data_IF_168554352339
#
_entry.id   IF_168554352339
#
_cell.length_a   1.000
_cell.length_b   1.000
_cell.length_c   1.000
_cell.angle_alpha   90.00
_cell.angle_beta   90.00
_cell.angle_gamma   90.00
#
_symmetry.space_group_name_H-M   'P 1'
#
loop_
_entity.id
_entity.type
_entity.pdbx_description
1 polymer ?
#
# COMPACT_ATOMS: atom_id res chain seq x y z
N UNK A 1 -8.79 -22.95 9.66
CA UNK A 1 -7.67 -23.27 9.50
C UNK A 1 -6.70 -22.14 9.54
N UNK A 2 -5.49 -22.68 10.24
CA UNK A 2 -4.09 -21.51 10.08
C UNK A 2 -4.10 -20.93 8.43
N UNK A 3 -4.29 -19.76 7.92
CA UNK A 3 -2.81 -19.61 6.79
C UNK A 3 -1.62 -19.89 6.48
N UNK A 4 -1.65 -20.92 5.59
CA UNK A 4 -0.30 -21.60 5.07
C UNK A 4 1.11 -20.52 5.13
N UNK A 5 2.11 -20.60 5.81
CA UNK A 5 3.14 -19.85 5.82
C UNK A 5 3.54 -19.60 5.11
N UNK A 6 3.52 -20.79 3.74
CA UNK A 6 4.23 -20.84 2.34
C UNK A 6 3.22 -20.49 1.11
N UNK A 7 2.46 -19.51 1.46
CA UNK A 7 1.58 -18.92 0.55
C UNK A 7 2.41 -18.05 -0.08
N UNK A 8 3.20 -18.48 -1.75
CA UNK A 8 4.48 -17.56 -2.13
C UNK A 8 3.09 -15.78 -2.93
N UNK A 9 3.71 -15.31 -1.55
CA UNK A 9 3.13 -13.92 -2.00
C UNK A 9 2.79 -13.40 -3.52
N UNK A 10 4.06 -13.97 -3.94
CA UNK A 10 3.92 -13.69 -5.57
C UNK A 10 2.42 -14.87 -6.58
N UNK A 11 2.34 -15.32 -5.86
CA UNK A 11 1.51 -16.36 -6.54
C UNK A 11 -0.17 -15.65 -5.87
N UNK A 12 -0.23 -14.67 -4.61
CA UNK A 12 -2.12 -14.10 -4.57
C UNK A 12 -1.84 -13.34 -5.79
N UNK A 13 -2.87 -12.55 -5.84
CA UNK A 13 -3.57 -11.46 -6.71
C UNK A 13 -3.50 -10.20 -5.75
N UNK A 14 -3.74 -9.16 -6.29
CA UNK A 14 -3.76 -7.98 -5.36
C UNK A 14 -4.71 -8.00 -4.26
N UNK A 15 -5.94 -8.65 -4.21
CA UNK A 15 -6.58 -8.40 -3.50
C UNK A 15 -6.58 -9.25 -2.14
N UNK A 16 -6.45 -10.76 -2.75
CA UNK A 16 -5.31 -10.96 -1.31
C UNK A 16 -4.14 -10.99 -0.40
N UNK A 17 -2.97 -10.23 -1.61
CA UNK A 17 -2.53 -9.43 -0.64
C UNK A 17 -2.93 -8.82 -0.05
N UNK A 18 -4.13 -7.42 -0.47
CA UNK A 18 -4.61 -6.49 0.57
C UNK A 18 -5.03 -7.05 1.67
N UNK A 19 -6.13 -7.93 1.37
CA UNK A 19 -6.68 -8.52 2.40
C UNK A 19 -5.49 -8.99 3.63
N UNK A 20 -4.41 -9.61 3.18
CA UNK A 20 -3.35 -9.83 3.81
C UNK A 20 -2.78 -8.64 4.96
N UNK A 21 -2.31 -7.60 4.29
CA UNK A 21 -1.96 -5.91 4.80
C UNK A 21 -2.99 -6.23 6.11
N UNK A 22 -4.86 -5.80 5.62
CA UNK A 22 -5.65 -5.28 6.30
C UNK A 22 -5.38 -6.22 7.72
N UNK A 23 -5.37 -7.38 7.70
CA UNK A 23 -5.78 -8.30 8.68
C UNK A 23 -4.07 -7.87 9.63
N UNK A 24 -3.08 -7.89 9.25
CA UNK A 24 -2.27 -7.85 10.18
C UNK A 24 -2.11 -5.88 10.60
N UNK A 25 -2.76 -5.69 9.57
CA UNK A 25 -2.79 -4.11 10.48
C UNK A 25 -4.11 -3.83 11.58
N UNK A 26 -4.72 -4.23 11.18
CA UNK A 26 -6.22 -4.97 12.53
C UNK A 26 -4.99 -5.72 13.67
N UNK A 27 -4.28 -6.65 13.40
CA UNK A 27 -3.99 -7.50 14.76
C UNK A 27 -3.48 -6.20 15.56
N UNK A 28 -2.14 -5.23 14.77
CA UNK A 28 -1.63 -4.35 15.41
C UNK A 28 -2.24 -3.20 15.91
N UNK A 29 -3.00 -3.24 15.32
CA UNK A 29 -4.18 -1.95 15.92
C UNK A 29 -4.46 -2.51 17.63
N UNK A 30 -5.23 -3.87 17.62
CA UNK A 30 -5.67 -4.49 18.60
C UNK A 30 -4.94 -5.00 19.86
N UNK A 31 -3.83 -4.58 19.34
CA UNK A 31 -2.59 -5.43 20.93
C UNK A 31 -2.53 -3.99 22.31
N UNK A 32 -3.12 -2.83 21.78
CA UNK A 32 -3.30 -1.57 22.68
C UNK A 32 -1.88 -1.06 23.51
N UNK A 33 -0.26 -1.56 23.18
CA UNK A 33 0.67 -1.31 23.39
C UNK A 33 1.44 -0.16 22.54
N UNK A 34 2.41 0.38 23.28
CA UNK A 34 2.86 1.20 22.70
C UNK A 34 3.90 0.77 21.48
N UNK A 35 4.48 -0.22 21.46
CA UNK A 35 5.36 -1.25 20.84
C UNK A 35 4.39 -1.24 19.57
N UNK A 36 3.70 -1.44 19.57
CA UNK A 36 2.38 -1.72 18.29
C UNK A 36 1.62 -0.47 17.47
N UNK A 37 1.38 0.95 18.49
CA UNK A 37 1.34 1.78 17.61
C UNK A 37 2.66 2.54 17.19
N UNK A 38 3.95 2.18 17.04
CA UNK A 38 5.20 2.31 17.15
C UNK A 38 5.15 1.61 15.71
N UNK A 39 5.06 0.44 15.69
CA UNK A 39 5.21 -0.02 14.57
C UNK A 39 4.18 0.27 13.59
N UNK A 40 2.60 0.25 13.59
CA UNK A 40 1.78 0.96 12.87
C UNK A 40 2.14 2.50 12.21
N UNK A 41 2.84 3.35 12.75
CA UNK A 41 2.94 4.64 12.13
C UNK A 41 4.14 4.23 11.42
N UNK A 42 5.34 3.39 11.55
CA UNK A 42 6.22 2.67 11.07
C UNK A 42 5.76 2.24 9.40
N UNK A 43 4.47 1.18 9.52
CA UNK A 43 3.65 0.45 8.32
C UNK A 43 3.26 1.93 7.70
N UNK A 44 2.64 2.86 7.90
CA UNK A 44 2.00 4.15 7.23
C UNK A 44 3.06 4.57 6.46
N UNK A 45 4.31 5.32 7.04
CA UNK A 45 5.23 5.33 6.60
C UNK A 45 6.11 4.88 5.45
N UNK A 46 6.11 3.43 5.35
CA UNK A 46 6.44 2.32 4.64
C UNK A 46 5.71 2.76 3.23
N UNK A 47 4.02 1.87 3.80
CA UNK A 47 2.81 2.31 2.84
C UNK A 47 3.13 3.55 1.86
N UNK A 48 3.75 4.54 2.16
CA UNK A 48 3.09 5.95 1.77
C UNK A 48 4.35 5.89 0.32
N UNK A 49 5.80 5.53 0.85
CA UNK A 49 6.47 5.45 0.09
C UNK A 49 6.62 5.03 -0.68
N UNK A 50 5.72 3.41 -1.22
CA UNK A 50 5.68 2.34 -1.98
C UNK A 50 4.58 2.49 -2.72
N UNK A 51 3.09 3.54 -2.43
CA UNK A 51 2.41 4.25 -3.13
C UNK A 51 3.10 5.17 -3.70
N UNK A 52 4.50 5.66 -3.74
CA UNK A 52 5.05 6.42 -4.91
C UNK A 52 5.98 5.74 -5.65
N UNK A 53 6.55 4.82 -4.85
CA UNK A 53 6.77 4.24 -6.28
C UNK A 53 6.16 3.39 -7.52
N UNK A 54 4.81 3.03 -6.72
CA UNK A 54 3.63 2.91 -7.77
C UNK A 54 3.00 3.30 -8.50
N UNK A 55 2.85 4.08 -8.04
CA UNK A 55 2.41 6.08 -8.83
C UNK A 55 2.93 6.17 -9.73
N UNK A 56 4.75 5.99 -9.78
CA UNK A 56 5.35 6.14 -10.57
C UNK A 56 5.72 5.05 -12.08
N UNK A 57 5.12 3.75 -11.45
CA UNK A 57 5.33 2.53 -13.09
C UNK A 57 4.73 2.78 -13.43
N UNK A 58 3.03 3.12 -12.75
CA UNK A 58 2.01 2.95 -13.21
C UNK A 58 2.15 4.44 -14.25
N UNK A 59 2.31 5.31 -13.75
CA UNK A 59 3.08 6.68 -14.74
C UNK A 59 3.75 6.42 -16.12
N UNK A 60 4.71 5.61 -15.83
CA UNK A 60 5.78 5.43 -16.58
C UNK A 60 5.11 3.99 -17.81
N UNK A 61 4.54 2.90 -17.37
CA UNK A 61 3.69 2.07 -18.23
C UNK A 61 2.30 2.77 -19.05
N UNK A 62 2.10 4.04 -18.10
CA UNK A 62 0.32 4.09 -18.85
C UNK A 62 0.76 5.85 -18.98
N UNK A 63 -0.04 6.69 -18.27
CA UNK A 63 0.36 7.89 -17.85
C UNK A 63 0.10 8.70 -16.64
N UNK A 64 0.69 10.10 -16.12
CA UNK A 64 -0.05 10.59 -14.99
C UNK A 64 -1.41 11.11 -15.17
N UNK A 65 -2.27 10.98 -16.45
CA UNK A 65 -3.54 10.76 -16.60
C UNK A 65 -4.32 9.46 -15.22
N UNK A 66 -3.70 8.47 -15.93
CA UNK A 66 -3.90 7.29 -15.41
C UNK A 66 -4.06 6.80 -14.06
N UNK A 67 -2.85 7.76 -13.50
CA UNK A 67 -2.39 8.10 -11.74
C UNK A 67 -3.59 8.47 -11.34
N UNK A 68 -3.80 9.97 -11.71
CA UNK A 68 -5.14 10.73 -11.16
C UNK A 68 -6.44 10.20 -10.95
N UNK A 69 -6.67 9.73 -12.39
CA UNK A 69 -8.09 8.39 -12.30
C UNK A 69 -8.39 7.63 -10.97
N UNK A 70 -7.52 6.66 -11.36
CA UNK A 70 -7.07 5.64 -9.76
C UNK A 70 -7.06 6.36 -8.57
N UNK A 71 -6.85 7.34 -8.73
CA UNK A 71 -6.20 8.01 -6.94
C UNK A 71 -7.41 9.21 -7.26
N UNK A 72 -8.03 9.69 -7.54
CA UNK A 72 -9.38 10.61 -7.37
C UNK A 72 -9.30 11.62 -7.17
N UNK A 73 -7.90 11.96 -7.99
CA UNK A 73 -7.47 13.59 -8.05
C UNK A 73 -7.22 14.02 -9.63
N UNK A 74 -6.65 15.30 -9.81
CA UNK A 74 -6.15 16.01 -10.89
C UNK A 74 -4.90 15.13 -11.69
N UNK A 75 -5.03 15.80 -12.57
CA UNK A 75 -2.95 15.14 -13.57
C UNK A 75 -1.78 15.97 -12.39
N UNK A 76 -2.37 17.30 -13.19
CA UNK A 76 -1.34 17.88 -11.79
C UNK A 76 -1.04 17.76 -10.33
N UNK A 77 -2.22 17.18 -9.56
CA UNK A 77 -2.35 17.04 -8.31
C UNK A 77 -1.37 16.06 -8.20
N UNK A 78 -1.44 14.74 -9.08
CA UNK A 78 -0.86 13.51 -8.92
C UNK A 78 0.51 14.05 -9.49
N UNK A 79 1.31 14.58 -9.96
CA UNK A 79 2.24 14.74 -11.18
C UNK A 79 2.85 15.60 -9.69
N UNK A 80 2.61 16.37 -9.23
CA UNK A 80 3.12 17.15 -8.14
C UNK A 80 3.22 16.34 -6.60
N UNK A 81 2.53 15.29 -6.34
CA UNK A 81 2.71 14.42 -5.33
C UNK A 81 3.32 13.59 -5.65
N UNK A 82 3.21 13.00 -6.38
CA UNK A 82 4.36 11.43 -7.17
C UNK A 82 5.53 11.55 -7.76
N UNK A 83 5.72 12.66 -8.50
CA UNK A 83 6.93 12.90 -9.69
C UNK A 83 8.52 12.47 -8.99
N UNK A 84 8.20 12.58 -7.83
CA UNK A 84 9.49 12.89 -6.67
C UNK A 84 9.68 11.64 -6.22
#
# INVERSE_FOLDING_TARGET
MPADPDTSLTAMSEDELAALIYRGIDELSTRGNREAFGELLRVVSYAGEKVGVAARLLATSNSWAQVAEVSGTSKQAAWERWRS
#
